data_IF_047252992257
#
_entry.id   IF_047252992257
#
_cell.length_a   1.000
_cell.length_b   1.000
_cell.length_c   1.000
_cell.angle_alpha   90.00
_cell.angle_beta   90.00
_cell.angle_gamma   90.00
#
_symmetry.space_group_name_H-M   'P 1'
#
loop_
_entity.id
_entity.type
_entity.pdbx_description
1 polymer ?
#
# COMPACT_ATOMS: atom_id res chain seq x y z
N UNK A 1 2.37 0.65 15.41
CA UNK A 1 1.94 0.02 14.13
C UNK A 1 2.49 1.27 12.94
N UNK A 2 3.27 1.01 11.95
CA UNK A 2 3.87 1.71 10.89
C UNK A 2 2.84 1.38 9.55
N UNK A 3 2.29 2.55 9.54
CA UNK A 3 1.57 2.51 7.98
C UNK A 3 2.11 2.68 6.95
N UNK A 4 2.41 1.74 6.12
CA UNK A 4 3.35 1.22 4.62
C UNK A 4 2.45 1.95 3.58
N UNK A 5 2.77 2.09 2.98
CA UNK A 5 2.19 2.84 1.64
C UNK A 5 2.41 1.76 0.54
N UNK A 6 1.49 1.13 0.26
CA UNK A 6 1.77 0.18 -0.72
C UNK A 6 1.66 0.60 -2.16
N UNK A 7 1.46 1.75 -2.54
CA UNK A 7 1.72 2.22 -3.47
C UNK A 7 0.90 4.05 -3.90
N UNK A 8 1.92 4.58 -4.36
CA UNK A 8 1.82 5.79 -4.93
C UNK A 8 1.39 6.09 -6.27
N UNK A 9 -0.21 6.65 -6.36
CA UNK A 9 -0.20 7.10 -7.87
C UNK A 9 0.02 8.40 -8.32
N UNK A 10 0.36 8.67 -9.25
CA UNK A 10 0.72 10.26 -9.74
C UNK A 10 -0.44 9.84 -11.04
N UNK A 11 -1.37 11.01 -11.16
CA UNK A 11 -1.89 11.19 -12.20
C UNK A 11 -1.75 12.32 -13.10
N UNK A 12 -1.58 11.88 -14.23
CA UNK A 12 -1.56 13.47 -15.13
C UNK A 12 -3.09 13.52 -15.46
N UNK A 13 -3.13 15.06 -15.36
CA UNK A 13 -4.97 15.41 -15.09
C UNK A 13 -4.89 16.16 -16.72
N UNK A 14 -4.25 15.87 -17.55
CA UNK A 14 -3.69 16.92 -18.76
C UNK A 14 -4.44 15.40 -19.76
N UNK A 15 -4.70 14.28 -19.93
CA UNK A 15 -5.06 13.35 -20.76
C UNK A 15 -6.31 12.76 -20.00
N UNK A 16 -7.05 11.84 -20.72
CA UNK A 16 -8.89 11.58 -20.54
C UNK A 16 -7.75 10.42 -19.38
N UNK A 17 -8.62 10.74 -18.32
CA UNK A 17 -8.79 10.01 -16.64
C UNK A 17 -8.98 9.03 -16.87
N UNK A 18 -9.80 8.20 -17.85
CA UNK A 18 -10.77 7.18 -17.25
C UNK A 18 -10.59 5.68 -17.69
N UNK A 19 -9.48 5.67 -18.64
CA UNK A 19 -8.68 3.75 -18.77
C UNK A 19 -7.44 3.24 -18.17
N UNK A 20 -6.64 4.10 -17.98
CA UNK A 20 -4.99 4.07 -17.41
C UNK A 20 -4.97 4.14 -15.90
N UNK A 21 -6.30 4.89 -15.15
CA UNK A 21 -5.90 4.94 -14.00
C UNK A 21 -6.76 3.77 -13.24
N UNK A 22 -7.78 3.14 -13.83
CA UNK A 22 -8.24 1.79 -13.07
C UNK A 22 -7.29 0.74 -13.18
N UNK A 23 -6.18 0.58 -13.85
CA UNK A 23 -4.88 -0.74 -14.16
C UNK A 23 -4.15 0.12 -13.05
N UNK A 24 -4.06 1.04 -12.42
CA UNK A 24 -3.18 1.24 -11.08
C UNK A 24 -3.87 0.18 -10.00
N UNK A 25 -5.09 0.30 -9.73
CA UNK A 25 -5.43 -0.35 -8.56
C UNK A 25 -5.91 -1.80 -8.21
N UNK A 26 -5.57 -2.24 -9.96
CA UNK A 26 -5.77 -3.79 -9.73
C UNK A 26 -4.51 -4.46 -9.10
N UNK A 27 -3.65 -4.28 -9.05
CA UNK A 27 -2.66 -4.99 -8.16
C UNK A 27 -2.67 -4.44 -6.56
N UNK A 28 -3.64 -3.81 -6.39
CA UNK A 28 -3.39 -3.00 -4.89
C UNK A 28 -4.48 -3.73 -4.03
N UNK A 29 -4.06 -4.38 -2.99
CA UNK A 29 -4.64 -4.74 -2.08
C UNK A 29 -4.96 -4.32 -1.12
N UNK A 30 -4.93 -2.89 -0.59
CA UNK A 30 -5.38 -1.84 -0.15
C UNK A 30 -6.78 -1.24 0.07
N UNK A 31 -7.81 -1.51 0.91
CA UNK A 31 -9.22 -0.97 0.63
C UNK A 31 -9.04 0.71 0.88
N UNK A 32 -7.39 1.14 1.14
CA UNK A 32 -7.95 2.36 1.97
C UNK A 32 -7.03 3.59 0.78
N UNK A 33 -8.11 4.68 0.47
CA UNK A 33 -7.53 5.79 -0.44
C UNK A 33 -7.25 7.04 0.25
N UNK A 34 -6.24 7.42 -0.20
CA UNK A 34 -5.79 9.05 0.31
C UNK A 34 -5.69 9.49 -0.57
N UNK A 35 -6.39 10.83 -0.71
CA UNK A 35 -6.84 11.89 -2.17
C UNK A 35 -6.00 13.21 -1.32
N UNK A 36 -4.80 13.79 -1.99
CA UNK A 36 -4.10 14.68 -1.63
C UNK A 36 -4.24 15.55 -2.66
N UNK A 37 -4.88 16.35 -2.96
CA UNK A 37 -5.07 17.60 -4.23
C UNK A 37 -5.93 18.42 -3.54
N UNK A 38 -5.25 19.76 -4.83
CA UNK A 38 -5.87 20.90 -4.29
C UNK A 38 -7.69 20.88 -4.86
N UNK A 39 -8.64 21.58 -4.65
CA UNK A 39 -9.98 21.76 -4.77
C UNK A 39 -10.13 21.16 -6.34
N UNK A 40 -9.36 22.26 -7.00
CA UNK A 40 -10.16 21.74 -8.55
C UNK A 40 -9.72 20.09 -9.42
N UNK A 41 -8.22 20.12 -8.98
CA UNK A 41 -7.93 18.78 -9.54
C UNK A 41 -8.89 17.76 -8.59
N UNK A 42 -8.78 17.98 -7.68
CA UNK A 42 -9.25 16.88 -7.04
C UNK A 42 -10.70 16.40 -7.36
N UNK A 43 -11.71 17.50 -7.77
CA UNK A 43 -12.90 17.59 -8.28
C UNK A 43 -12.90 17.05 -9.46
N UNK A 44 -12.09 16.82 -10.59
CA UNK A 44 -11.45 16.09 -11.81
C UNK A 44 -11.01 14.88 -11.09
N UNK A 45 -10.59 14.52 -10.16
CA UNK A 45 -10.40 12.76 -10.07
C UNK A 45 -11.55 12.00 -9.44
N UNK A 46 -12.20 12.86 -8.27
CA UNK A 46 -13.77 12.17 -8.03
C UNK A 46 -14.81 11.71 -9.42
N UNK A 47 -14.75 12.89 -9.96
CA UNK A 47 -15.23 12.64 -10.86
C UNK A 47 -15.44 11.36 -12.03
N UNK A 48 -14.16 11.31 -12.10
CA UNK A 48 -13.97 10.43 -13.49
C UNK A 48 -12.62 9.36 -13.17
N UNK A 49 -12.60 9.08 -11.79
CA UNK A 49 -12.31 7.89 -11.25
C UNK A 49 -13.22 7.12 -10.53
N UNK A 50 -13.77 6.05 -11.35
CA UNK A 50 -15.06 5.19 -10.52
C UNK A 50 -14.73 4.54 -9.51
N UNK A 51 -13.47 4.61 -8.16
CA UNK A 51 -13.19 3.95 -7.22
C UNK A 51 -13.54 4.90 -5.99
N UNK A 52 -13.99 5.94 -6.23
CA UNK A 52 -14.52 6.77 -5.37
C UNK A 52 -16.02 6.68 -5.31
N UNK A 53 -16.68 5.65 -6.12
CA UNK A 53 -18.23 5.26 -6.12
C UNK A 53 -18.13 3.76 -5.67
N UNK A 54 -17.17 2.95 -5.62
CA UNK A 54 -16.98 1.87 -4.99
C UNK A 54 -17.36 1.64 -3.56
N UNK A 55 -18.22 0.73 -3.28
CA UNK A 55 -18.07 0.32 -1.52
C UNK A 55 -17.22 -0.71 -1.35
N UNK A 56 -17.09 -0.54 0.16
CA UNK A 56 -15.61 -1.51 0.23
C UNK A 56 -14.49 -0.63 0.07
N UNK A 57 -14.32 0.44 -0.05
CA UNK A 57 -13.15 1.20 0.21
C UNK A 57 -13.30 2.31 1.01
N UNK A 58 -12.21 2.78 1.81
CA UNK A 58 -12.32 3.87 2.49
C UNK A 58 -11.47 4.64 1.92
N UNK A 59 -12.68 5.88 1.85
CA UNK A 59 -11.84 7.30 1.03
C UNK A 59 -11.42 8.35 2.47
N UNK A 60 -10.25 8.75 2.16
CA UNK A 60 -9.68 10.37 3.19
C UNK A 60 -9.15 11.25 1.84
N UNK A 61 -9.41 11.96 2.53
CA UNK A 61 -9.54 13.27 1.50
C UNK A 61 -8.73 14.62 2.35
N UNK A 62 -7.90 14.98 1.70
CA UNK A 62 -7.16 16.64 2.32
C UNK A 62 -8.24 17.62 2.09
N UNK A 63 -7.52 17.98 3.72
CA UNK A 63 -8.99 19.28 3.54
C UNK A 63 -9.33 20.08 2.37
N UNK A 64 -8.38 20.73 1.40
CA UNK A 64 -8.19 21.08 0.40
C UNK A 64 -9.31 20.32 -1.02
N UNK A 65 -8.66 18.89 -0.90
CA UNK A 65 -9.44 17.58 -1.82
C UNK A 65 -11.00 17.86 -0.94
N UNK A 66 -11.42 17.98 0.10
CA UNK A 66 -12.73 18.02 0.81
C UNK A 66 -13.40 19.62 0.65
N UNK A 67 -12.85 20.08 -0.37
CA UNK A 67 -13.92 21.47 -0.52
C UNK A 67 -14.93 21.66 -2.01
N UNK A 68 -14.08 20.36 -2.55
CA UNK A 68 -14.57 19.89 -4.08
C UNK A 68 -15.98 20.26 -4.27
N UNK A 69 -16.48 20.22 -5.53
CA UNK A 69 -18.44 20.60 -5.37
C UNK A 69 -19.25 19.07 -5.29
N UNK A 70 -18.77 18.17 -5.71
CA UNK A 70 -19.32 16.74 -5.93
C UNK A 70 -18.81 15.53 -5.29
N UNK A 71 -18.66 16.02 -3.73
CA UNK A 71 -18.09 14.94 -3.00
C UNK A 71 -18.62 13.40 -3.22
N UNK A 72 -17.63 12.33 -3.04
CA UNK A 72 -19.23 11.16 -2.81
C UNK A 72 -19.42 10.98 -1.64
N UNK A 73 -20.80 10.35 -1.24
CA UNK A 73 -20.80 10.28 -0.06
C UNK A 73 -19.95 8.71 0.95
N UNK A 74 -19.50 9.11 1.66
CA UNK A 74 -18.63 8.66 2.53
C UNK A 74 -16.95 8.66 2.13
N UNK A 75 -16.56 9.07 2.22
CA UNK A 75 -15.56 10.38 2.52
C UNK A 75 -15.56 10.69 3.80
N UNK A 76 -14.14 10.41 4.36
CA UNK A 76 -13.45 10.85 5.17
C UNK A 76 -12.58 12.31 4.93
N UNK A 77 -12.79 13.27 6.01
CA UNK A 77 -11.67 14.25 5.61
C UNK A 77 -11.27 15.03 7.47
N UNK A 78 -10.64 15.63 7.57
CA UNK A 78 -9.84 16.61 8.25
C UNK A 78 -9.65 18.06 8.45
N UNK A 79 -10.39 18.46 9.09
CA UNK A 79 -9.90 20.27 8.44
C UNK A 79 -9.88 20.76 10.09
N UNK A 80 -9.10 22.08 10.00
CA UNK A 80 -8.49 22.59 11.27
C UNK A 80 -9.68 23.04 11.63
N UNK A 81 -9.60 23.20 13.43
CA UNK A 81 -11.05 23.88 13.78
C UNK A 81 -10.73 25.36 13.94
N UNK A 82 -9.95 26.03 14.62
CA UNK A 82 -9.83 27.06 14.18
C UNK A 82 -10.11 27.90 13.34
N UNK A 83 -10.68 28.89 13.45
CA UNK A 83 -11.44 29.95 12.42
C UNK A 83 -10.50 31.02 12.55
N UNK A 84 -10.57 32.26 11.42
CA UNK A 84 -10.20 33.49 11.18
C UNK A 84 -9.53 34.71 12.30
N UNK A 85 -11.17 34.52 13.38
CA UNK A 85 -11.34 34.88 14.74
C UNK A 85 -10.06 34.89 15.36
N UNK A 86 -10.34 33.61 15.85
CA UNK A 86 -9.37 32.88 16.98
C UNK A 86 -8.31 32.75 16.44
N UNK A 87 -8.03 32.20 15.17
CA UNK A 87 -6.42 32.77 14.72
C UNK A 87 -6.06 34.10 15.41
N UNK A 88 -6.65 35.23 14.68
CA UNK A 88 -6.28 36.89 15.26
C UNK A 88 -6.08 37.26 16.30
N UNK A 89 -7.00 36.20 17.09
CA UNK A 89 -6.94 36.35 18.68
C UNK A 89 -5.52 35.46 19.29
N UNK A 90 -5.12 34.74 18.96
CA UNK A 90 -4.03 33.81 19.32
C UNK A 90 -2.73 34.67 19.02
N UNK A 91 -2.88 35.34 17.45
CA UNK A 91 -1.64 36.16 17.01
C UNK A 91 -1.75 37.38 17.47
N UNK A 92 -2.93 38.01 18.37
CA UNK A 92 -2.45 39.10 19.12
C UNK A 92 -1.88 38.71 20.76
N UNK A 93 -1.83 37.74 20.79
CA UNK A 93 -1.14 37.19 22.37
C UNK A 93 -0.03 37.03 22.36
N UNK A 94 0.40 36.04 21.27
CA UNK A 94 1.49 35.76 20.99
C UNK A 94 2.62 36.81 20.94
N UNK A 95 2.12 38.21 19.80
CA UNK A 95 2.35 39.50 19.87
C UNK A 95 2.87 40.22 20.71
N UNK A 96 1.53 40.15 22.12
CA UNK A 96 1.88 40.91 22.96
C UNK A 96 2.95 40.12 24.41
N UNK A 97 2.99 38.91 23.78
CA UNK A 97 4.36 38.59 24.82
C UNK A 97 5.49 38.32 24.34
N UNK A 98 5.56 38.45 23.11
CA UNK A 98 7.24 38.44 22.41
C UNK A 98 7.35 39.87 22.31
N UNK A 99 6.86 40.87 21.68
CA UNK A 99 6.79 42.46 22.26
C UNK A 99 7.56 43.14 23.11
N UNK A 100 7.89 42.59 24.10
CA UNK A 100 7.51 42.91 25.23
C UNK A 100 9.70 42.78 25.46
N UNK A 101 10.45 41.97 24.52
CA UNK A 101 11.91 41.88 24.23
C UNK A 101 12.16 43.77 24.02
N UNK A 102 11.33 43.78 22.98
CA UNK A 102 11.94 45.40 22.51
C UNK A 102 11.95 45.97 23.00
N UNK A 103 11.50 46.26 24.57
CA UNK A 103 11.77 47.79 25.60
C UNK A 103 13.02 47.99 25.66
N UNK A 104 13.85 46.90 25.57
CA UNK A 104 15.29 47.04 26.08
C UNK A 104 16.02 47.36 24.95
N UNK A 105 15.83 47.92 23.81
CA UNK A 105 16.36 48.22 22.06
C UNK A 105 16.01 49.34 21.75
N UNK A 106 16.58 50.33 21.37
CA UNK A 106 16.68 51.54 20.11
C UNK A 106 15.67 50.79 18.77
N UNK A 107 14.47 50.96 18.26
CA UNK A 107 13.71 50.18 17.37
C UNK A 107 13.87 51.27 16.13
N UNK A 108 14.43 50.74 15.29
CA UNK A 108 13.96 51.76 13.79
C UNK A 108 13.93 50.48 12.71
N UNK A 109 12.83 49.84 12.73
CA UNK A 109 12.82 48.78 11.23
C UNK A 109 12.87 50.03 10.39
N UNK A 110 13.66 49.15 9.21
CA UNK A 110 12.90 49.67 7.97
C UNK A 110 11.54 50.02 7.30
N UNK A 111 10.94 50.99 6.72
CA UNK A 111 9.93 52.03 6.58
C UNK A 111 9.22 51.77 4.91
N UNK A 112 10.57 51.67 3.49
CA UNK A 112 10.83 51.56 2.64
C UNK A 112 11.87 50.11 2.21
N UNK A 113 11.56 49.84 1.04
CA UNK A 113 11.86 48.38 0.29
C UNK A 113 12.97 49.13 -0.31
N UNK A 114 13.53 50.59 -0.72
CA UNK A 114 14.64 51.11 -1.65
C UNK A 114 15.50 51.70 -0.73
N UNK A 115 16.98 50.65 -0.95
CA UNK A 115 18.24 51.64 -0.09
C UNK A 115 19.46 49.89 0.35
N UNK A 116 20.44 50.18 1.08
CA UNK A 116 20.83 49.73 1.48
C UNK A 116 20.43 49.10 3.18
N UNK A 117 19.04 48.49 3.05
CA UNK A 117 18.65 48.15 4.45
C UNK A 117 19.13 46.85 4.58
N UNK A 118 19.53 45.80 3.59
CA UNK A 118 20.24 44.78 3.80
C UNK A 118 21.52 44.75 5.48
N UNK A 119 21.83 45.97 5.59
CA UNK A 119 23.10 46.15 6.89
C UNK A 119 22.09 46.67 8.17
N UNK A 120 21.18 46.70 8.81
CA UNK A 120 20.46 47.25 9.80
C UNK A 120 20.89 46.18 10.52
N UNK A 121 20.58 46.68 11.51
CA UNK A 121 20.85 45.98 12.79
C UNK A 121 19.46 44.74 13.20
N UNK A 122 18.40 45.61 12.83
CA UNK A 122 16.90 45.16 12.85
C UNK A 122 17.05 43.50 11.76
N UNK A 123 17.41 43.77 10.36
CA UNK A 123 17.41 42.74 9.61
C UNK A 123 18.40 41.33 10.06
N UNK A 124 19.51 41.87 10.36
CA UNK A 124 20.95 41.13 10.81
C UNK A 124 20.59 40.14 11.96
N UNK A 125 19.80 40.76 12.98
CA UNK A 125 19.88 40.75 14.57
C UNK A 125 18.84 40.57 15.31
N UNK A 126 18.06 41.63 15.38
CA UNK A 126 16.60 41.94 16.10
C UNK A 126 15.49 41.42 15.64
N UNK A 127 15.49 41.43 14.43
CA UNK A 127 14.12 40.81 13.68
C UNK A 127 14.04 39.28 13.98
N UNK A 128 15.52 38.65 13.55
CA UNK A 128 15.39 37.01 13.77
C UNK A 128 15.45 36.52 15.70
N UNK A 129 15.69 37.58 16.23
CA UNK A 129 15.20 37.71 17.64
C UNK A 129 14.02 37.92 17.96
N UNK A 130 13.78 38.79 17.51
CA UNK A 130 11.94 38.47 17.66
C UNK A 130 11.64 37.53 17.40
N UNK A 131 11.43 37.17 16.29
CA UNK A 131 10.75 36.06 15.44
C UNK A 131 11.12 34.83 16.03
N UNK A 132 12.35 34.25 17.04
CA UNK A 132 12.93 33.22 17.98
C UNK A 132 11.90 33.42 19.14
N UNK A 133 11.63 34.80 19.64
CA UNK A 133 10.87 34.93 21.05
C UNK A 133 9.26 34.52 20.82
N UNK A 134 9.11 34.98 19.65
CA UNK A 134 7.59 34.44 19.33
C UNK A 134 7.26 33.12 19.33
N UNK A 135 8.28 32.03 18.65
CA UNK A 135 8.16 31.22 18.12
C UNK A 135 8.64 29.97 19.21
N UNK A 136 9.50 30.74 20.29
CA UNK A 136 10.16 29.34 21.82
C UNK A 136 9.31 29.55 22.78
N UNK A 137 8.38 30.50 23.07
CA UNK A 137 7.53 30.37 24.40
C UNK A 137 6.20 29.85 23.99
N UNK A 138 5.74 28.94 24.83
CA UNK A 138 4.06 28.67 24.86
C UNK A 138 3.56 29.65 25.52
N UNK A 139 2.38 30.19 24.40
CA UNK A 139 1.47 31.57 25.20
C UNK A 139 0.09 30.42 24.89
N UNK A 140 -0.56 30.71 26.45
CA UNK A 140 -1.80 29.85 26.65
C UNK A 140 -2.64 31.10 26.39
N UNK A 141 -3.88 30.60 26.25
CA UNK A 141 -5.41 31.15 26.04
C UNK A 141 -6.37 29.98 26.68
N UNK A 142 -7.14 28.91 25.97
CA UNK A 142 -7.92 28.07 26.52
C UNK A 142 -7.20 26.93 26.53
N UNK A 143 -6.24 26.90 25.11
CA UNK A 143 -5.47 25.91 24.80
C UNK A 143 -3.84 26.23 24.56
N UNK A 144 -2.84 25.42 24.74
CA UNK A 144 -1.37 26.23 25.02
C UNK A 144 -0.98 26.33 23.13
N UNK A 145 -0.58 27.36 22.74
CA UNK A 145 -0.59 27.98 21.44
C UNK A 145 1.20 27.93 21.27
N UNK A 146 2.14 26.67 20.43
CA UNK A 146 3.19 26.36 20.45
C UNK A 146 3.57 26.50 18.97
N UNK A 147 5.11 26.14 18.83
CA UNK A 147 5.20 26.24 17.52
C UNK A 147 6.66 25.33 17.41
N UNK A 148 7.25 24.39 16.04
CA UNK A 148 8.07 24.10 15.97
C UNK A 148 9.32 24.90 15.71
N UNK A 149 9.97 24.38 15.23
CA UNK A 149 11.65 25.38 14.86
C UNK A 149 11.68 25.50 13.49
N UNK A 150 10.21 25.25 13.00
CA UNK A 150 10.20 26.02 11.59
C UNK A 150 8.92 27.37 11.69
N UNK A 151 8.41 27.31 13.29
CA UNK A 151 7.35 28.19 12.81
C UNK A 151 5.98 27.83 12.85
N UNK A 152 5.88 26.60 12.38
CA UNK A 152 4.23 25.53 12.40
C UNK A 152 4.07 25.68 13.93
N UNK A 153 2.47 26.17 13.71
CA UNK A 153 2.23 25.59 14.98
C UNK A 153 1.74 23.95 15.13
N UNK A 154 1.90 23.39 16.34
CA UNK A 154 1.87 22.30 16.81
C UNK A 154 0.69 22.29 17.55
N UNK A 155 0.04 20.91 18.10
CA UNK A 155 -0.93 20.92 18.66
C UNK A 155 -2.17 21.68 18.92
N UNK A 156 -2.10 20.97 17.54
CA UNK A 156 -3.49 21.90 16.83
C UNK A 156 -4.70 21.26 16.91
N UNK A 157 -5.99 21.91 16.96
CA UNK A 157 -7.47 20.69 16.74
C UNK A 157 -7.94 20.73 16.09
N UNK A 158 -8.16 19.21 15.05
CA UNK A 158 -9.28 19.41 13.97
C UNK A 158 -10.28 18.69 14.00
N UNK A 159 -11.38 18.79 13.42
CA UNK A 159 -12.61 18.43 13.09
C UNK A 159 -12.94 17.40 11.99
N UNK A 160 -12.52 16.42 12.66
CA UNK A 160 -13.18 14.85 11.32
C UNK A 160 -14.40 14.89 10.75
N UNK A 161 -14.70 15.34 9.63
CA UNK A 161 -15.75 15.21 9.25
C UNK A 161 -15.94 13.71 7.92
N UNK A 162 -17.45 13.65 7.36
CA UNK A 162 -17.70 12.55 6.78
C UNK A 162 -18.38 13.54 5.86
N UNK A 163 -18.46 12.93 4.36
CA UNK A 163 -19.03 13.88 3.74
C UNK A 163 -20.59 12.81 3.22
N UNK A 164 -21.89 13.37 3.40
CA UNK A 164 -22.97 12.87 3.37
C UNK A 164 -23.63 13.56 2.42
N UNK A 165 -24.02 13.01 1.41
CA UNK A 165 -25.08 14.07 0.21
C UNK A 165 -24.35 15.11 -0.36
N UNK A 166 -23.44 15.21 -0.64
CA UNK A 166 -22.07 16.61 -0.94
C UNK A 166 -22.01 17.36 0.42
N UNK A 167 -22.49 16.59 1.49
CA UNK A 167 -22.28 18.03 2.59
C UNK A 167 -21.40 17.30 3.67
N UNK A 168 -20.20 18.14 4.18
CA UNK A 168 -18.96 17.85 5.52
C UNK A 168 -19.99 17.82 6.68
N UNK A 169 -20.34 16.73 7.52
CA UNK A 169 -20.66 16.47 9.04
C UNK A 169 -19.84 16.05 9.59
N UNK A 170 -19.72 16.52 11.19
CA UNK A 170 -18.54 16.62 11.41
C UNK A 170 -18.76 15.12 12.43
N UNK A 171 -18.16 15.09 12.76
CA UNK A 171 -18.16 13.25 13.18
C UNK A 171 -17.91 12.85 14.51
N UNK A 172 -16.70 13.72 14.67
CA UNK A 172 -15.75 13.64 15.71
C UNK A 172 -14.81 14.55 15.67
N UNK A 173 -13.67 14.67 16.10
CA UNK A 173 -12.27 15.77 16.72
C UNK A 173 -11.10 14.85 17.16
N UNK A 174 -10.09 15.73 16.60
CA UNK A 174 -8.60 14.86 17.02
C UNK A 174 -8.14 16.27 17.98
N UNK A 175 -7.60 16.02 19.10
CA UNK A 175 -6.72 17.33 20.15
C UNK A 175 -5.66 16.88 20.04
N UNK A 176 -5.02 18.50 19.46
CA UNK A 176 -3.53 17.70 18.98
C UNK A 176 -2.64 17.81 20.45
N UNK A 177 -3.42 18.33 21.78
CA UNK A 177 -2.82 18.98 23.04
C UNK A 177 -2.64 17.12 23.91
N UNK A 178 -4.01 16.64 23.82
CA UNK A 178 -4.15 15.31 24.06
C UNK A 178 -3.50 13.87 23.23
N UNK A 179 -3.60 14.24 22.12
CA UNK A 179 -2.69 13.34 20.68
C UNK A 179 -4.53 12.12 20.96
N UNK A 180 -5.39 12.67 21.15
CA UNK A 180 -6.13 11.61 20.98
C UNK A 180 -7.22 11.93 20.31
N UNK A 181 -8.12 11.05 19.64
CA UNK A 181 -9.07 10.92 18.54
C UNK A 181 -10.30 10.59 19.16
N UNK A 182 -11.18 11.24 18.85
CA UNK A 182 -12.63 10.81 19.32
C UNK A 182 -13.62 10.94 18.28
N UNK A 183 -14.05 9.72 17.70
CA UNK A 183 -15.19 9.92 16.53
C UNK A 183 -16.20 9.05 17.15
N UNK A 184 -17.57 9.48 16.61
CA UNK A 184 -18.05 8.65 16.73
C UNK A 184 -18.66 7.62 15.78
N UNK A 185 -18.26 7.08 15.69
CA UNK A 185 -18.16 5.27 14.29
C UNK A 185 -19.80 5.44 13.88
N UNK A 186 -20.64 5.50 15.23
CA UNK A 186 -22.31 4.95 14.32
C UNK A 186 -22.58 6.27 13.63
N UNK A 187 -22.20 7.15 13.23
CA UNK A 187 -22.24 8.30 12.17
C UNK A 187 -22.11 8.08 11.09
N UNK A 188 -20.59 7.52 10.88
CA UNK A 188 -19.64 7.25 9.71
C UNK A 188 -20.56 6.58 8.40
N UNK A 189 -20.45 6.95 7.23
CA UNK A 189 -20.97 6.47 6.49
C UNK A 189 -19.91 6.05 5.40
N UNK A 190 -19.90 4.61 4.76
CA UNK A 190 -18.37 4.81 3.82
C UNK A 190 -18.67 4.87 2.56
N UNK A 191 -18.36 4.60 1.87
CA UNK A 191 -18.10 4.57 0.20
C UNK A 191 -19.16 3.81 -0.22
N UNK A 192 -20.17 4.08 -1.38
CA UNK A 192 -21.63 3.06 -1.94
C UNK A 192 -22.44 3.60 -0.81
N UNK A 193 -22.88 4.17 0.30
CA UNK A 193 -23.61 4.54 1.36
C UNK A 193 -23.99 3.44 2.66
N UNK A 194 -22.54 2.76 2.64
CA UNK A 194 -22.78 1.76 3.78
C UNK A 194 -22.74 2.12 5.12
N UNK A 195 -23.13 1.42 5.77
CA UNK A 195 -22.60 1.96 7.88
C UNK A 195 -21.60 0.84 8.23
N UNK A 196 -21.33 -0.02 7.22
CA UNK A 196 -20.39 -1.33 7.68
C UNK A 196 -18.76 -0.87 7.38
N UNK A 197 -18.53 -0.66 8.40
CA UNK A 197 -17.00 -0.63 8.06
C UNK A 197 -16.18 -1.37 7.10
N UNK A 198 -15.25 -1.21 5.94
CA UNK A 198 -14.70 -1.96 5.19
C UNK A 198 -14.06 -2.87 5.79
N UNK A 199 -13.47 -3.73 5.53
CA UNK A 199 -12.08 -4.38 5.51
C UNK A 199 -10.84 -3.63 5.13
N UNK A 200 -10.00 -3.59 5.78
CA UNK A 200 -8.41 -2.80 5.87
C UNK A 200 -7.94 -2.98 4.73
N UNK A 201 -8.14 -4.25 3.83
CA UNK A 201 -7.55 -5.21 2.65
C UNK A 201 -8.41 -6.08 2.22
N UNK A 202 -8.57 -6.13 1.01
CA UNK A 202 -8.90 -7.69 0.21
C UNK A 202 -7.56 -8.01 -0.42
N UNK A 203 -8.35 -9.23 0.14
CA UNK A 203 -7.39 -10.74 -1.01
C UNK A 203 -7.21 -10.66 -1.83
N UNK A 204 -6.62 -10.89 -2.92
CA UNK A 204 -6.92 -11.80 -4.37
C UNK A 204 -7.33 -12.56 -4.51
N UNK A 205 -8.35 -13.02 -4.96
CA UNK A 205 -8.63 -14.44 -5.50
C UNK A 205 -8.53 -14.87 -6.37
N UNK A 206 -7.45 -14.70 -6.93
CA UNK A 206 -6.83 -15.42 -8.29
C UNK A 206 -5.15 -15.12 -8.48
N UNK A 207 -5.17 -16.67 -7.92
CA UNK A 207 -3.11 -15.97 -7.58
C UNK A 207 -2.57 -17.00 -9.20
N UNK A 208 -1.23 -16.31 -9.34
CA UNK A 208 -0.44 -17.20 -10.23
C UNK A 208 0.75 -17.93 -9.57
N UNK A 209 0.45 -19.22 -9.25
CA UNK A 209 1.48 -20.09 -8.49
C UNK A 209 2.23 -20.95 -9.53
N UNK A 210 3.83 -20.70 -8.54
CA UNK A 210 4.60 -21.74 -9.73
C UNK A 210 5.67 -22.72 -8.61
N UNK A 211 5.58 -23.80 -9.35
CA UNK A 211 6.54 -24.95 -9.01
C UNK A 211 7.96 -25.33 -9.33
N UNK A 212 8.25 -26.54 -9.11
CA UNK A 212 9.53 -26.85 -9.89
C UNK A 212 9.12 -28.78 -9.66
N UNK A 213 9.79 -29.12 -10.90
CA UNK A 213 9.36 -30.62 -10.78
C UNK A 213 10.51 -31.13 -10.00
N UNK A 214 9.72 -31.71 -8.54
CA UNK A 214 10.91 -32.25 -7.40
C UNK A 214 9.75 -33.24 -6.75
N UNK A 215 10.12 -34.95 -7.19
CA UNK A 215 10.04 -35.87 -6.64
C UNK A 215 10.62 -36.12 -4.93
N UNK A 216 9.73 -36.38 -4.34
CA UNK A 216 8.38 -36.72 -4.04
C UNK A 216 7.37 -35.44 -3.41
N UNK A 217 7.44 -34.43 -4.20
CA UNK A 217 6.93 -33.35 -3.76
C UNK A 217 6.26 -33.12 -4.72
N UNK A 218 6.82 -32.77 -6.12
CA UNK A 218 5.71 -32.23 -7.39
C UNK A 218 6.34 -33.42 -8.11
N UNK A 219 5.39 -34.20 -8.29
CA UNK A 219 5.07 -35.44 -9.96
C UNK A 219 4.59 -35.09 -11.14
N UNK A 220 4.96 -35.10 -11.88
CA UNK A 220 4.61 -34.05 -13.42
C UNK A 220 4.22 -35.13 -14.68
N UNK A 221 3.19 -35.00 -15.09
CA UNK A 221 3.02 -36.26 -16.25
C UNK A 221 2.06 -35.20 -17.76
N UNK A 222 3.03 -35.45 -18.30
CA UNK A 222 2.41 -34.69 -19.87
C UNK A 222 1.31 -35.32 -20.22
N UNK A 223 0.40 -34.53 -20.36
CA UNK A 223 -1.05 -34.69 -20.88
C UNK A 223 -1.61 -33.73 -22.27
N UNK A 224 -2.21 -34.12 -22.79
CA UNK A 224 -3.13 -33.86 -24.25
C UNK A 224 -4.50 -33.22 -23.86
N UNK A 225 -5.07 -33.68 -22.65
CA UNK A 225 -6.38 -33.35 -22.11
C UNK A 225 -6.29 -33.35 -20.99
N UNK A 226 -6.68 -31.71 -20.32
CA UNK A 226 -6.39 -31.07 -19.13
C UNK A 226 -7.57 -31.32 -18.38
N UNK A 227 -8.93 -31.98 -18.95
CA UNK A 227 -9.93 -32.03 -17.93
C UNK A 227 -9.72 -33.60 -17.12
N UNK A 228 -8.67 -34.89 -17.52
CA UNK A 228 -7.97 -35.67 -17.09
C UNK A 228 -7.69 -35.54 -15.71
N UNK A 229 -6.53 -34.53 -15.73
CA UNK A 229 -5.69 -34.32 -14.66
C UNK A 229 -6.82 -34.41 -13.47
N UNK A 230 -8.25 -33.95 -13.04
CA UNK A 230 -9.24 -33.76 -12.11
C UNK A 230 -9.86 -35.02 -11.92
N UNK A 231 -9.33 -36.25 -12.26
CA UNK A 231 -10.42 -37.43 -12.58
C UNK A 231 -9.14 -38.85 -12.11
N UNK A 232 -8.11 -38.34 -12.19
CA UNK A 232 -6.46 -39.10 -11.85
C UNK A 232 -6.42 -39.06 -9.98
N UNK A 233 -7.10 -40.43 -10.17
CA UNK A 233 -6.67 -41.02 -8.66
C UNK A 233 -5.52 -41.49 -8.29
N UNK A 234 -4.33 -41.78 -9.03
CA UNK A 234 -3.21 -41.94 -9.31
C UNK A 234 -1.98 -41.72 -10.38
N UNK A 235 -1.09 -41.71 -10.44
CA UNK A 235 -0.04 -41.36 -11.51
C UNK A 235 0.97 -42.72 -11.49
N UNK A 236 1.63 -43.05 -12.78
CA UNK A 236 2.52 -44.05 -13.07
C UNK A 236 3.54 -43.37 -13.35
N UNK A 237 4.40 -43.30 -12.59
CA UNK A 237 6.39 -42.37 -12.72
C UNK A 237 7.33 -43.32 -12.47
N UNK A 238 7.63 -44.17 -13.48
CA UNK A 238 9.10 -44.34 -13.32
C UNK A 238 8.51 -46.06 -12.78
N UNK A 239 7.34 -46.26 -13.20
CA UNK A 239 7.13 -47.66 -12.89
C UNK A 239 6.73 -48.05 -10.97
N UNK A 240 6.05 -46.95 -10.83
CA UNK A 240 5.99 -46.67 -8.97
C UNK A 240 4.46 -45.48 -9.41
N UNK A 241 3.40 -46.77 -9.02
CA UNK A 241 2.15 -45.70 -8.55
C UNK A 241 2.07 -44.94 -7.43
N UNK A 242 2.12 -43.67 -7.52
CA UNK A 242 1.57 -42.68 -6.71
C UNK A 242 0.30 -42.46 -6.89
N UNK A 243 -1.34 -42.75 -5.69
CA UNK A 243 -1.99 -42.00 -4.89
C UNK A 243 -1.96 -40.47 -5.12
N UNK A 244 -2.93 -39.89 -5.44
CA UNK A 244 -3.44 -38.61 -5.04
C UNK A 244 -4.33 -38.44 -4.71
N UNK A 245 -4.82 -37.64 -3.76
CA UNK A 245 -5.93 -37.16 -3.63
C UNK A 245 -6.91 -36.01 -4.43
N UNK A 246 -5.72 -35.03 -5.02
CA UNK A 246 -6.15 -33.97 -5.86
C UNK A 246 -5.03 -33.69 -7.04
N UNK A 247 -5.45 -33.73 -7.89
CA UNK A 247 -4.51 -33.41 -9.40
C UNK A 247 -4.78 -32.57 -10.26
N UNK A 248 -4.06 -31.45 -10.06
CA UNK A 248 -4.34 -29.71 -10.77
C UNK A 248 -3.77 -30.08 -12.09
N UNK A 249 -4.14 -28.66 -13.04
CA UNK A 249 -3.82 -29.07 -14.19
C UNK A 249 -2.51 -27.81 -14.46
N UNK A 250 -1.77 -28.01 -15.32
CA UNK A 250 -0.59 -27.01 -15.74
C UNK A 250 -0.74 -26.81 -17.10
N UNK A 251 0.33 -25.35 -17.05
CA UNK A 251 1.02 -25.07 -18.37
C UNK A 251 2.34 -24.84 -18.13
N UNK A 252 3.32 -25.50 -19.08
CA UNK A 252 4.57 -25.08 -19.29
C UNK A 252 4.49 -24.19 -20.32
N UNK A 253 4.96 -23.08 -20.06
CA UNK A 253 5.81 -21.67 -20.88
C UNK A 253 6.88 -22.31 -21.80
N UNK A 254 7.00 -21.90 -22.83
CA UNK A 254 8.25 -22.29 -23.32
C UNK A 254 9.02 -20.30 -22.80
N UNK A 255 10.23 -21.09 -22.75
CA UNK A 255 11.02 -19.46 -22.45
C UNK A 255 11.55 -19.17 -23.79
N UNK A 256 11.04 -17.89 -24.25
CA UNK A 256 11.53 -17.46 -25.45
C UNK A 256 12.73 -17.09 -25.07
N UNK A 257 13.57 -17.26 -25.56
CA UNK A 257 15.01 -17.04 -25.53
C UNK A 257 15.35 -15.40 -26.07
N UNK A 258 15.69 -14.37 -24.68
CA UNK A 258 15.58 -12.76 -24.98
C UNK A 258 15.97 -12.86 -25.90
N UNK A 259 15.89 -12.28 -27.08
CA UNK A 259 16.04 -11.77 -28.77
C UNK A 259 15.22 -12.23 -30.14
N UNK A 260 14.15 -12.51 -29.40
CA UNK A 260 13.39 -13.02 -31.11
C UNK A 260 12.07 -12.56 -31.35
N UNK A 261 11.54 -11.01 -31.53
CA UNK A 261 10.20 -11.02 -31.73
C UNK A 261 9.47 -11.47 -33.07
N UNK A 262 9.14 -12.91 -33.24
CA UNK A 262 8.04 -13.49 -33.85
C UNK A 262 7.05 -14.43 -32.91
N UNK A 263 6.02 -13.67 -33.56
CA UNK A 263 4.71 -13.94 -33.39
C UNK A 263 4.35 -14.84 -34.27
N UNK A 264 4.55 -16.47 -33.68
CA UNK A 264 3.27 -17.36 -34.05
C UNK A 264 3.95 -18.60 -33.60
N UNK A 265 2.90 -19.12 -32.41
CA UNK A 265 3.07 -20.81 -32.20
C UNK A 265 3.94 -20.89 -30.62
N UNK A 266 3.55 -19.60 -29.71
CA UNK A 266 3.68 -20.89 -28.60
C UNK A 266 2.83 -22.00 -28.36
N UNK A 267 3.77 -23.11 -28.21
CA UNK A 267 3.23 -24.48 -27.62
C UNK A 267 3.46 -24.61 -26.18
N UNK A 268 2.12 -24.31 -26.03
CA UNK A 268 2.14 -24.65 -24.25
C UNK A 268 2.13 -26.35 -23.87
N UNK A 269 2.84 -26.82 -23.66
CA UNK A 269 2.60 -28.11 -22.59
C UNK A 269 1.95 -28.30 -22.08
N UNK A 270 0.82 -28.78 -21.65
CA UNK A 270 0.43 -29.15 -20.55
C UNK A 270 0.58 -30.12 -19.79
N UNK A 271 0.64 -30.19 -18.34
CA UNK A 271 0.74 -31.14 -17.57
C UNK A 271 -0.07 -31.51 -16.66
N UNK A 272 -0.41 -32.81 -16.19
CA UNK A 272 -1.10 -33.28 -14.84
C UNK A 272 0.08 -32.97 -13.85
N UNK A 273 -0.21 -32.85 -12.53
CA UNK A 273 0.45 -33.07 -11.37
C UNK A 273 0.00 -33.08 -10.42
N UNK A 274 0.49 -33.96 -9.15
CA UNK A 274 0.25 -34.24 -7.86
C UNK A 274 1.53 -34.65 -6.93
N UNK A 275 0.81 -34.24 -5.35
CA UNK A 275 2.36 -34.82 -4.91
C UNK A 275 2.31 -33.74 -3.64
N UNK A 276 2.79 -33.86 -2.44
CA UNK A 276 2.16 -32.90 -1.52
C UNK A 276 2.56 -31.57 -1.16
N UNK A 277 3.30 -30.94 -2.43
CA UNK A 277 3.55 -29.59 -2.21
C UNK A 277 2.03 -29.12 -3.08
N UNK A 278 1.47 -29.88 -3.74
CA UNK A 278 0.22 -29.57 -4.96
C UNK A 278 -0.81 -29.61 -3.66
N UNK A 279 -0.67 -31.12 -2.86
CA UNK A 279 -2.23 -31.01 -2.18
C UNK A 279 -1.89 -29.60 -0.93
N UNK A 280 -0.90 -29.52 -0.44
CA UNK A 280 -0.92 -28.84 0.32
C UNK A 280 -1.07 -26.86 -0.09
N UNK A 281 -0.81 -26.92 -1.55
CA UNK A 281 -1.47 -25.60 -2.10
C UNK A 281 -3.10 -25.33 -2.35
N UNK A 282 -3.23 -26.94 -2.79
CA UNK A 282 -5.11 -26.88 -2.94
C UNK A 282 -5.52 -26.82 -1.32
N UNK A 283 -5.44 -27.24 -0.13
CA UNK A 283 -5.72 -26.82 1.13
C UNK A 283 -5.67 -25.42 1.27
N UNK A 284 -4.41 -24.46 1.06
CA UNK A 284 -4.43 -23.37 1.06
C UNK A 284 -5.34 -22.30 0.32
N UNK A 285 -5.44 -23.04 -0.49
CA UNK A 285 -6.40 -22.10 -1.45
C UNK A 285 -8.05 -22.18 -0.78
N UNK A 286 -7.98 -23.12 0.11
CA UNK A 286 -9.39 -23.53 0.57
C UNK A 286 -9.99 -22.39 1.80
N UNK A 287 -10.62 -21.69 1.60
CA UNK A 287 -10.89 -20.40 2.86
C UNK A 287 -10.58 -21.07 4.41
N UNK A 288 -10.20 -20.47 4.94
CA UNK A 288 -9.97 -20.35 6.55
C UNK A 288 -11.49 -20.50 7.22
N UNK A 289 -11.22 -21.97 7.98
CA UNK A 289 -12.76 -22.14 9.20
C UNK A 289 -12.61 -21.24 9.97
N UNK A 290 -13.68 -20.28 10.09
CA UNK A 290 -14.07 -19.20 11.15
C UNK A 290 -13.15 -17.84 11.23
N UNK A 291 -12.27 -17.81 10.14
CA UNK A 291 -11.81 -16.47 9.92
C UNK A 291 -12.82 -15.20 9.47
N UNK A 292 -12.43 -14.02 10.15
CA UNK A 292 -12.80 -12.68 9.65
C UNK A 292 -12.78 -12.46 8.65
N UNK A 293 -12.13 -12.45 7.81
CA UNK A 293 -11.65 -12.22 6.08
C UNK A 293 -11.79 -13.87 5.55
N UNK A 294 -12.37 -13.77 4.22
CA UNK A 294 -12.45 -14.57 2.77
C UNK A 294 -10.78 -14.94 2.67
N UNK A 295 -9.97 -15.47 3.07
CA UNK A 295 -8.90 -16.13 2.55
C UNK A 295 -9.00 -17.04 1.37
N UNK A 296 -9.94 -17.41 1.17
CA UNK A 296 -10.01 -18.29 0.33
C UNK A 296 -9.60 -17.66 -1.20
N UNK A 297 -9.36 -18.46 -1.96
CA UNK A 297 -8.74 -17.66 -3.30
C UNK A 297 -8.47 -19.03 -4.44
N UNK A 298 -8.13 -18.68 -5.89
CA UNK A 298 -8.47 -19.86 -6.76
C UNK A 298 -6.76 -19.62 -7.28
N UNK A 299 -6.15 -20.66 -8.00
CA UNK A 299 -4.83 -20.07 -8.43
C UNK A 299 -4.73 -21.12 -10.09
N UNK A 300 -3.76 -20.39 -10.93
CA UNK A 300 -3.06 -20.96 -11.68
C UNK A 300 -1.88 -21.40 -11.73
N UNK A 301 -1.68 -22.93 -12.11
CA UNK A 301 0.09 -23.12 -11.68
C UNK A 301 0.41 -23.28 -12.60
N UNK A 302 1.92 -23.13 -13.01
CA UNK A 302 2.78 -23.26 -14.17
C UNK A 302 3.83 -24.15 -13.22
N UNK A 303 4.99 -24.68 -14.14
CA UNK A 303 6.44 -24.96 -14.08
C UNK A 303 7.51 -24.07 -14.46
N UNK A 304 8.55 -23.86 -13.44
CA UNK A 304 9.52 -23.52 -13.89
C UNK A 304 10.45 -24.50 -13.61
N UNK A 305 11.96 -24.69 -14.58
CA UNK A 305 12.92 -25.94 -14.45
C UNK A 305 13.87 -25.90 -13.23
N UNK A 306 14.03 -24.68 -12.21
CA UNK A 306 14.74 -24.47 -11.13
C UNK A 306 14.25 -23.72 -10.36
N UNK A 307 14.39 -23.92 -8.86
CA UNK A 307 13.74 -23.29 -7.28
C UNK A 307 14.69 -21.93 -7.66
N UNK A 308 15.51 -22.00 -8.15
CA UNK A 308 15.78 -20.60 -8.67
C UNK A 308 17.67 -20.04 -7.98
N UNK A 309 18.04 -19.02 -7.45
CA UNK A 309 19.10 -18.69 -6.93
C UNK A 309 19.58 -17.35 -7.42
N UNK A 310 20.01 -16.80 -6.41
CA UNK A 310 21.00 -15.24 -5.99
C UNK A 310 22.02 -15.18 -6.70
N UNK A 311 21.72 -14.41 -8.08
CA UNK A 311 22.94 -14.48 -9.13
C UNK A 311 23.58 -13.02 -9.03
N UNK A 312 25.27 -12.74 -9.27
CA UNK A 312 25.70 -11.47 -9.55
C UNK A 312 25.46 -11.33 -10.77
N UNK A 313 25.05 -10.19 -11.26
CA UNK A 313 24.95 -9.65 -12.92
C UNK A 313 25.28 -8.65 -12.92
N UNK A 314 25.71 -7.58 -13.90
CA UNK A 314 26.30 -6.76 -14.09
C UNK A 314 25.87 -5.48 -14.12
N UNK A 315 24.63 -5.01 -13.34
CA UNK A 315 23.88 -4.53 -12.92
C UNK A 315 23.32 -4.69 -11.13
N UNK A 316 24.44 -5.57 -10.13
CA UNK A 316 23.91 -5.90 -9.01
C UNK A 316 22.89 -7.22 -9.45
N UNK A 317 22.69 -7.53 -7.81
CA UNK A 317 21.85 -9.31 -7.94
C UNK A 317 20.67 -9.67 -9.04
N UNK A 318 20.34 -10.89 -9.15
CA UNK A 318 19.41 -10.96 -10.67
C UNK A 318 19.33 -12.54 -9.86
N UNK A 319 17.83 -12.93 -10.02
CA UNK A 319 17.59 -13.81 -9.35
C UNK A 319 17.39 -14.86 -10.74
N UNK A 320 17.10 -15.86 -10.47
CA UNK A 320 16.80 -16.69 -11.68
C UNK A 320 15.81 -17.69 -11.12
N UNK A 321 15.34 -18.55 -12.07
CA UNK A 321 14.46 -19.73 -11.64
C UNK A 321 12.90 -18.99 -11.13
N UNK A 322 12.73 -19.98 -10.64
CA UNK A 322 11.03 -19.57 -9.74
C UNK A 322 11.05 -18.67 -8.69
N UNK A 323 12.17 -18.63 -7.51
CA UNK A 323 12.91 -17.32 -7.16
C UNK A 323 12.84 -15.73 -7.85
N UNK A 324 13.20 -16.07 -8.88
CA UNK A 324 13.47 -15.29 -10.01
C UNK A 324 11.86 -14.43 -10.52
N UNK A 325 11.54 -15.06 -10.91
CA UNK A 325 9.53 -15.51 -11.62
C UNK A 325 8.68 -14.34 -9.87
N UNK A 326 9.07 -14.59 -8.55
CA UNK A 326 8.68 -14.02 -7.69
C UNK A 326 9.18 -12.50 -7.71
N UNK A 327 10.19 -12.24 -7.45
CA UNK A 327 10.59 -10.90 -7.65
C UNK A 327 10.49 -10.51 -8.70
N UNK A 328 10.05 -10.26 -10.27
CA UNK A 328 9.43 -9.69 -11.28
C UNK A 328 8.17 -10.03 -11.19
N UNK A 329 7.29 -10.30 -10.38
CA UNK A 329 5.88 -10.49 -10.04
C UNK A 329 5.33 -11.16 -11.53
N UNK A 330 5.97 -12.46 -11.85
CA UNK A 330 5.53 -13.07 -12.99
C UNK A 330 4.74 -14.19 -12.07
N UNK A 331 4.90 -14.90 -10.81
CA UNK A 331 4.91 -15.24 -10.04
C UNK A 331 3.75 -14.44 -8.70
N UNK A 332 2.68 -15.10 -7.86
CA UNK A 332 1.98 -14.39 -6.59
C UNK A 332 2.64 -15.47 -5.27
N UNK A 333 2.57 -16.27 -6.23
CA UNK A 333 3.70 -17.67 -5.12
C UNK A 333 4.20 -18.60 -5.38
N UNK A 334 4.93 -19.19 -5.07
CA UNK A 334 5.95 -20.28 -5.25
C UNK A 334 5.63 -21.50 -4.05
N UNK A 335 4.92 -22.43 -4.16
CA UNK A 335 5.12 -23.78 -3.96
C UNK A 335 6.16 -25.39 -4.02
N UNK A 336 6.79 -25.52 -3.55
CA UNK A 336 7.81 -26.92 -3.34
C UNK A 336 8.69 -27.13 -2.12
N UNK A 337 9.69 -27.52 -2.53
CA UNK A 337 10.50 -27.87 -1.22
C UNK A 337 11.62 -26.91 -1.78
N UNK A 338 11.70 -25.86 -1.67
CA UNK A 338 12.13 -24.52 -1.64
C UNK A 338 12.96 -24.38 -0.23
N UNK A 339 14.42 -24.63 -0.31
CA UNK A 339 15.17 -24.19 1.02
C UNK A 339 15.14 -22.74 1.37
N UNK A 340 15.03 -22.77 2.63
CA UNK A 340 14.64 -20.99 3.12
C UNK A 340 16.58 -21.07 3.46
N UNK A 341 16.82 -19.83 3.32
CA UNK A 341 18.46 -19.31 3.31
C UNK A 341 18.58 -17.71 3.24
N UNK A 342 19.47 -17.14 3.89
CA UNK A 342 19.47 -15.59 4.17
C UNK A 342 19.43 -15.07 2.87
N UNK A 343 20.52 -15.33 1.67
CA UNK A 343 20.73 -15.26 0.49
C UNK A 343 19.15 -14.80 -0.31
N UNK A 344 18.15 -15.67 -0.30
CA UNK A 344 16.81 -15.85 -0.87
C UNK A 344 15.95 -14.45 0.03
N UNK A 345 16.13 -14.83 1.47
CA UNK A 345 15.30 -14.34 2.53
C UNK A 345 15.66 -12.36 2.24
N UNK A 346 15.94 -12.32 1.62
CA UNK A 346 16.75 -10.47 1.29
C UNK A 346 16.14 -10.21 0.48
N UNK A 347 15.24 -11.20 -0.13
CA UNK A 347 14.40 -10.74 -1.66
C UNK A 347 13.12 -11.23 -1.66
N UNK A 348 12.94 -12.20 -1.36
CA UNK A 348 11.59 -12.99 -0.79
C UNK A 348 10.88 -13.28 0.16
N UNK A 349 9.85 -13.28 0.56
CA UNK A 349 9.18 -13.57 2.20
C UNK A 349 8.95 -15.01 2.09
N UNK A 350 9.69 -15.72 3.43
CA UNK A 350 8.73 -16.94 3.67
C UNK A 350 8.11 -17.04 4.85
N UNK A 351 6.95 -18.42 4.23
CA UNK A 351 6.41 -18.89 5.61
C UNK A 351 7.31 -19.34 6.85
N UNK A 352 6.35 -19.77 7.80
CA UNK A 352 6.75 -20.41 8.65
C UNK A 352 6.94 -22.07 7.77
N UNK A 353 8.34 -22.54 8.10
CA UNK A 353 9.16 -24.02 7.46
C UNK A 353 8.12 -25.01 7.93
N UNK A 354 7.57 -25.90 6.85
CA UNK A 354 6.18 -26.61 6.65
C UNK A 354 7.25 -27.96 6.77
N UNK A 355 8.54 -28.14 6.26
CA UNK A 355 9.20 -29.41 6.86
C UNK A 355 10.61 -28.91 7.16
N UNK A 356 10.89 -29.45 8.03
CA UNK A 356 12.65 -29.89 8.64
C UNK A 356 13.33 -31.12 8.09
N UNK A 357 14.42 -30.46 7.24
CA UNK A 357 15.00 -31.72 6.53
C UNK A 357 17.16 -31.46 6.88
N UNK A 358 17.70 -32.48 6.97
CA UNK A 358 18.84 -31.84 7.23
C UNK A 358 19.65 -32.82 5.64
N UNK A 359 20.86 -32.83 5.21
CA UNK A 359 21.19 -33.21 4.31
C UNK A 359 22.14 -34.59 4.14
N UNK A 360 21.74 -35.98 3.40
CA UNK A 360 22.24 -37.08 3.82
C UNK A 360 22.60 -37.46 2.60
N UNK A 361 23.36 -38.18 2.85
CA UNK A 361 24.43 -39.32 1.33
C UNK A 361 23.68 -40.58 1.67
N UNK A 362 23.39 -40.58 -0.04
CA UNK A 362 22.81 -41.51 -0.73
C UNK A 362 23.99 -42.53 -1.14
N UNK A 363 24.42 -43.74 -0.68
CA UNK A 363 25.20 -44.90 -1.70
C UNK A 363 24.46 -46.02 -1.62
N UNK A 364 24.96 -46.37 -3.12
CA UNK A 364 24.37 -47.46 -3.64
C UNK A 364 25.20 -48.72 -3.35
N UNK A 365 24.55 -49.40 -2.78
CA UNK A 365 25.61 -50.96 -2.14
C UNK A 365 25.67 -51.33 -4.09
#
# INVERSE_FOLDING_TARGET
MCFEVQRYIELDLTAQLNESVEENFEEVTSNIIILFADTDHAEMIIQNVPIFSMSGKVCILSEQASLASHLPTGCLSVRLRQNALSALRDAMMIIRNGIGMLTDYDIDPPKQCSGNMVNSEWTNTLGNKLYRQLITNTVFDDTPIQFNDKGDRIKTDYDITNSIDGKLQVIGHMSGTQQRIEINETKIVWLGGTRTKPLEITLPKHLRAVTVSDQPFVYTVPTVDSARCYQMQSFIVDGINVETRRSVRFRKFHEKDHGSHVLNDSTTEMFCCAGYAIELLANLALPEVNGSVDTGFTFALHLNDSYGAVLLGENGYVLSGMVGELDIDEADLAVGALTINPEREQYIDFSEPWLYHGIKILEKW
#
